data_IF_804860032452
#
_entry.id   IF_804860032452
#
_cell.length_a   1.000
_cell.length_b   1.000
_cell.length_c   1.000
_cell.angle_alpha   90.00
_cell.angle_beta   90.00
_cell.angle_gamma   90.00
#
_symmetry.space_group_name_H-M   'P 1'
#
loop_
_entity.id
_entity.type
_entity.pdbx_description
1 polymer ?
#
# COMPACT_ATOMS: atom_id res chain seq x y z
N UNK A 1 -18.02 -4.39 -3.40
CA UNK A 1 -17.02 -4.40 -3.14
C UNK A 1 -15.77 -3.97 -3.78
N UNK A 2 -15.16 -3.24 -4.48
CA UNK A 2 -14.44 -2.65 -5.19
C UNK A 2 -13.11 -3.51 -4.85
N UNK A 3 -12.77 -4.04 -6.28
CA UNK A 3 -11.48 -5.04 -6.41
C UNK A 3 -10.26 -4.18 -6.73
N UNK A 4 -9.37 -3.61 -6.03
CA UNK A 4 -8.08 -3.12 -6.04
C UNK A 4 -7.11 -3.94 -7.32
N UNK A 5 -6.77 -3.03 -8.32
CA UNK A 5 -5.52 -3.65 -9.11
C UNK A 5 -4.31 -3.86 -8.49
N UNK A 6 -3.71 -5.06 -9.05
CA UNK A 6 -2.37 -5.45 -8.95
C UNK A 6 -1.57 -4.08 -8.30
N UNK A 7 -1.65 -3.24 -8.99
CA UNK A 7 -0.78 -2.13 -9.73
C UNK A 7 -1.31 -1.28 -8.44
N UNK A 8 -2.62 -1.00 -8.22
CA UNK A 8 -3.17 -0.38 -7.07
C UNK A 8 -2.48 -0.66 -5.51
N UNK A 9 -2.82 -2.17 -5.51
CA UNK A 9 -2.54 -2.58 -4.09
C UNK A 9 -0.86 -2.83 -4.07
N UNK A 10 -0.39 -2.67 -4.83
CA UNK A 10 0.87 -1.92 -4.78
C UNK A 10 1.82 -0.63 -3.99
N UNK A 11 0.65 0.19 -4.60
CA UNK A 11 1.12 1.56 -4.49
C UNK A 11 0.41 2.00 -3.18
N UNK A 12 -0.57 1.37 -2.73
CA UNK A 12 -1.40 1.45 -1.46
C UNK A 12 -0.27 1.00 -0.44
N UNK A 13 0.27 -0.28 -0.10
CA UNK A 13 1.06 -1.34 -0.01
C UNK A 13 2.34 -0.13 0.53
N UNK A 14 2.86 0.21 -0.61
CA UNK A 14 3.68 1.65 -0.13
C UNK A 14 3.84 2.33 0.39
N UNK A 15 2.79 3.30 0.39
CA UNK A 15 2.46 4.44 0.56
C UNK A 15 2.32 4.40 2.01
N UNK A 16 1.45 3.01 2.27
CA UNK A 16 1.46 2.69 4.02
C UNK A 16 2.46 2.25 4.62
N UNK A 17 3.46 1.84 4.21
CA UNK A 17 4.67 1.46 4.86
C UNK A 17 5.52 2.68 4.79
N UNK A 18 5.71 3.76 3.88
CA UNK A 18 6.40 4.93 4.23
C UNK A 18 5.57 6.05 5.57
N UNK A 19 4.28 5.92 5.15
CA UNK A 19 3.33 6.69 6.30
C UNK A 19 3.95 5.92 7.55
N UNK A 20 3.87 4.73 8.17
CA UNK A 20 4.11 4.07 8.90
C UNK A 20 5.91 4.24 9.57
N UNK A 21 6.33 4.29 8.72
CA UNK A 21 7.98 4.71 9.11
C UNK A 21 7.92 6.24 9.52
N UNK A 22 7.68 7.04 8.24
CA UNK A 22 8.05 8.45 8.61
C UNK A 22 6.60 9.40 8.98
N UNK A 23 5.58 9.20 9.83
CA UNK A 23 3.82 9.81 10.02
C UNK A 23 3.86 11.18 9.28
N UNK A 24 4.31 11.18 7.67
CA UNK A 24 3.92 12.07 6.83
C UNK A 24 3.57 11.65 5.90
N UNK A 25 3.36 13.05 4.96
CA UNK A 25 2.40 12.23 3.88
C UNK A 25 3.31 12.24 2.57
N UNK A 26 2.54 11.07 2.10
CA UNK A 26 3.76 10.56 0.93
C UNK A 26 3.27 11.48 -0.69
N UNK A 27 4.08 11.24 -1.20
CA UNK A 27 4.26 11.81 -2.58
C UNK A 27 4.71 11.05 -3.62
N UNK A 28 4.29 11.02 -4.92
CA UNK A 28 4.61 9.86 -5.75
C UNK A 28 6.17 10.02 -6.46
N UNK A 29 6.81 11.43 -6.21
CA UNK A 29 8.19 11.23 -6.38
C UNK A 29 9.21 10.14 -5.06
N UNK A 30 8.51 10.70 -4.32
CA UNK A 30 9.86 9.89 -3.26
C UNK A 30 9.15 8.33 -3.15
N UNK A 31 8.33 7.92 -3.39
CA UNK A 31 7.56 6.19 -3.83
C UNK A 31 8.81 5.59 -4.74
N UNK A 32 8.94 6.85 -5.93
CA UNK A 32 9.68 6.31 -7.24
C UNK A 32 11.31 6.29 -6.60
N UNK A 33 11.64 7.43 -6.26
CA UNK A 33 13.11 7.11 -5.59
C UNK A 33 13.13 5.82 -4.02
N UNK A 34 12.00 5.99 -3.65
CA UNK A 34 12.47 4.97 -2.55
C UNK A 34 12.22 3.42 -2.72
N UNK A 35 11.14 3.38 -3.40
CA UNK A 35 10.22 1.88 -3.82
C UNK A 35 10.46 1.98 -5.13
N UNK A 36 11.28 0.94 -5.81
CA UNK A 36 11.59 0.40 -7.37
C UNK A 36 10.27 -0.27 -7.62
N UNK A 37 9.49 0.52 -8.15
CA UNK A 37 7.78 0.07 -8.27
C UNK A 37 7.48 -0.12 -9.65
N UNK A 38 8.44 -0.16 -10.92
CA UNK A 38 8.60 -0.02 -12.31
C UNK A 38 6.82 0.76 -12.80
N UNK A 39 7.56 1.63 -12.08
CA UNK A 39 5.99 2.53 -12.60
C UNK A 39 6.42 4.04 -12.86
N UNK A 40 6.20 4.50 -13.74
CA UNK A 40 6.33 6.31 -13.72
C UNK A 40 6.07 6.79 -12.50
N UNK A 41 6.67 8.18 -12.28
CA UNK A 41 5.74 9.27 -11.06
C UNK A 41 4.85 9.45 -11.43
N UNK A 42 4.18 9.76 -13.05
CA UNK A 42 3.07 10.18 -13.31
C UNK A 42 1.78 8.83 -13.48
N UNK A 43 2.25 8.22 -13.60
CA UNK A 43 1.17 7.17 -13.31
C UNK A 43 1.04 6.56 -11.60
N UNK A 44 2.14 6.30 -10.70
CA UNK A 44 2.02 6.63 -9.47
C UNK A 44 1.13 7.86 -9.14
N UNK A 45 0.82 8.74 -9.36
CA UNK A 45 0.44 10.32 -8.84
C UNK A 45 -1.21 9.61 -9.39
N UNK A 46 -1.43 9.33 -10.79
CA UNK A 46 -2.82 8.98 -11.34
C UNK A 46 -3.13 8.10 -10.34
N UNK A 47 -2.63 7.41 -10.21
CA UNK A 47 -3.20 6.05 -8.98
C UNK A 47 -3.34 6.37 -7.15
N UNK A 48 -2.65 7.39 -6.91
CA UNK A 48 -2.91 8.10 -5.93
C UNK A 48 -4.26 9.03 -5.84
N UNK A 49 -4.80 9.45 -6.78
CA UNK A 49 -5.79 10.13 -6.99
C UNK A 49 -6.92 9.04 -6.94
N UNK A 50 -6.64 8.04 -7.77
CA UNK A 50 -7.63 7.06 -7.92
C UNK A 50 -8.14 6.32 -6.10
N UNK A 51 -6.78 5.90 -5.87
CA UNK A 51 -7.30 5.24 -4.22
C UNK A 51 -7.78 6.33 -3.08
N UNK A 52 -7.45 7.50 -3.66
CA UNK A 52 -8.25 8.61 -3.06
C UNK A 52 -9.42 9.05 -3.17
N UNK A 53 -9.87 8.78 -4.47
CA UNK A 53 -11.39 8.66 -4.50
C UNK A 53 -12.18 7.79 -3.97
N UNK A 54 -11.67 5.90 -4.19
CA UNK A 54 -12.16 5.17 -3.80
C UNK A 54 -12.25 5.05 -2.09
N UNK A 55 -11.11 5.97 -1.82
CA UNK A 55 -11.30 6.08 0.08
C UNK A 55 -10.56 5.19 0.74
N UNK A 56 -9.46 4.74 0.24
CA UNK A 56 -8.44 4.34 0.62
C UNK A 56 -7.01 5.14 1.43
N UNK A 57 -6.84 6.38 0.69
CA UNK A 57 -6.43 7.53 0.75
C UNK A 57 -6.89 8.63 1.14
N UNK A 58 -6.43 10.12 1.55
CA UNK A 58 -7.22 11.31 1.63
C UNK A 58 -5.94 12.30 1.66
N UNK A 59 -5.79 13.48 1.20
CA UNK A 59 -4.84 14.52 0.81
C UNK A 59 -5.13 15.41 1.93
N UNK A 60 -4.15 15.81 2.89
CA UNK A 60 -4.20 16.48 4.00
C UNK A 60 -4.06 17.81 3.56
N UNK A 61 -5.02 18.90 3.88
CA UNK A 61 -4.56 20.23 3.58
C UNK A 61 -3.12 21.09 3.25
N UNK A 62 -2.36 20.66 4.15
CA UNK A 62 -1.09 21.25 3.68
C UNK A 62 -0.11 20.48 3.01
N UNK A 63 -0.41 19.65 2.00
CA UNK A 63 0.24 18.94 1.43
C UNK A 63 -0.48 18.24 0.02
N UNK A 64 0.64 17.79 -0.88
CA UNK A 64 0.14 17.47 -2.29
C UNK A 64 0.34 16.35 -1.74
N UNK A 65 0.40 15.53 -0.86
CA UNK A 65 1.10 14.17 -0.64
C UNK A 65 -0.42 13.43 -0.07
N UNK A 66 -0.36 12.33 -0.19
CA UNK A 66 -1.61 11.18 0.69
C UNK A 66 -1.09 10.54 1.70
N UNK A 67 -2.36 10.71 2.99
CA UNK A 67 -2.16 9.50 3.91
C UNK A 67 -3.02 8.33 3.79
N UNK A 68 -3.18 7.44 4.74
CA UNK A 68 -4.18 6.36 4.75
C UNK A 68 -5.21 6.91 5.56
N UNK A 69 -6.22 6.76 5.11
CA UNK A 69 -7.72 6.24 5.72
C UNK A 69 -7.43 5.49 6.65
N UNK A 70 -8.91 5.27 7.45
CA UNK A 70 -8.78 3.61 8.22
C UNK A 70 -9.57 2.93 7.25
N UNK A 71 -9.92 3.09 6.13
CA UNK A 71 -10.27 2.29 5.17
C UNK A 71 -9.19 1.48 4.81
N UNK A 72 -8.13 2.53 4.36
CA UNK A 72 -6.87 1.93 3.64
C UNK A 72 -5.74 0.99 4.59
N UNK A 73 -5.45 1.74 5.81
CA UNK A 73 -4.87 0.87 6.92
C UNK A 73 -5.69 -0.30 6.76
N UNK A 74 -6.95 -0.81 6.99
CA UNK A 74 -7.55 -1.79 7.63
C UNK A 74 -7.66 -2.92 6.35
N UNK A 75 -7.19 -2.19 4.71
CA UNK A 75 -6.86 -3.18 4.08
C UNK A 75 -5.62 -3.82 3.88
N UNK A 76 -4.79 -2.62 4.54
CA UNK A 76 -3.56 -3.15 4.48
C UNK A 76 -3.00 -4.08 5.51
N UNK A 77 -3.61 -3.76 6.65
CA UNK A 77 -3.52 -5.34 7.94
C UNK A 77 -4.33 -6.65 7.33
N UNK A 78 -5.27 -6.32 6.69
CA UNK A 78 -5.90 -7.79 6.25
C UNK A 78 -5.22 -8.45 5.15
N UNK A 79 -4.73 -7.69 4.22
CA UNK A 79 -3.27 -7.76 3.53
C UNK A 79 -1.97 -8.64 3.96
N UNK A 80 -1.36 -8.08 4.98
CA UNK A 80 -0.41 -8.64 5.91
C UNK A 80 -0.15 -10.10 6.28
N UNK A 81 -1.72 -9.57 7.29
CA UNK A 81 -2.30 -11.06 7.73
C UNK A 81 -2.46 -11.92 6.97
N UNK A 82 -3.34 -11.92 5.65
CA UNK A 82 -3.37 -12.89 4.45
C UNK A 82 -1.75 -13.68 3.97
N UNK A 83 -1.12 -12.34 3.96
CA UNK A 83 0.31 -12.81 3.63
C UNK A 83 1.11 -14.04 4.89
N UNK A 84 1.14 -13.62 5.99
CA UNK A 84 1.70 -13.88 7.11
C UNK A 84 0.51 -15.20 7.14
N UNK A 85 -0.77 -15.63 7.31
CA UNK A 85 -1.36 -16.88 7.21
C UNK A 85 -0.99 -17.95 6.31
N UNK A 86 -0.58 -17.08 5.11
CA UNK A 86 -0.39 -18.35 3.87
C UNK A 86 1.65 -18.73 4.05
N UNK A 87 2.36 -17.61 5.13
CA UNK A 87 3.66 -18.27 4.80
C UNK A 87 3.75 -19.24 6.04
N UNK A 88 2.99 -18.87 7.13
CA UNK A 88 2.33 -19.61 8.09
C UNK A 88 2.14 -21.28 8.40
N UNK A 89 1.31 -21.12 7.20
CA UNK A 89 0.98 -22.70 6.60
C UNK A 89 1.80 -23.58 5.77
N UNK A 90 2.72 -22.35 5.32
CA UNK A 90 3.78 -23.00 4.39
C UNK A 90 5.09 -23.58 5.08
N UNK A 91 5.32 -23.06 6.53
CA UNK A 91 6.29 -23.46 7.24
C UNK A 91 5.85 -24.69 8.02
N UNK A 92 4.39 -24.81 8.67
CA UNK A 92 3.57 -26.08 8.87
C UNK A 92 3.64 -26.93 8.42
N UNK A 93 3.62 -26.77 6.89
CA UNK A 93 3.66 -28.17 5.84
C UNK A 93 4.67 -28.57 5.91
N UNK A 94 6.22 -27.27 5.51
CA UNK A 94 7.57 -28.08 5.19
C UNK A 94 7.99 -29.04 6.63
N UNK A 95 7.43 -28.45 7.74
CA UNK A 95 7.95 -29.01 9.19
C UNK A 95 7.28 -30.21 9.06
N UNK A 96 5.88 -30.69 8.74
CA UNK A 96 5.16 -32.03 9.07
C UNK A 96 5.81 -32.84 8.12
N UNK A 97 6.65 -32.33 6.65
CA UNK A 97 7.08 -33.57 5.90
C UNK A 97 8.44 -33.67 5.44
N UNK A 98 9.22 -32.63 6.53
CA UNK A 98 10.72 -33.08 6.65
C UNK A 98 11.09 -33.46 7.71
#
# INVERSE_FOLDING_TARGET
MENLTTRQIQILKAIIEEYIETAAPVGSEMLDKKYNLGISPATIRNEMVRLTSLGYLKQPHTSAGRIPTSMGMKFYVDQLMEEKALSLNSRIFLNFFI
#
